data_IF_451224743383
#
_entry.id   IF_451224743383
#
_cell.length_a   1.000
_cell.length_b   1.000
_cell.length_c   1.000
_cell.angle_alpha   90.00
_cell.angle_beta   90.00
_cell.angle_gamma   90.00
#
_symmetry.space_group_name_H-M   'P 1'
#
loop_
_entity.id
_entity.type
_entity.pdbx_description
1 polymer ?
#
# COMPACT_ATOMS: atom_id res chain seq x y z
N UNK A 1 -36.17 19.86 -13.89
CA UNK A 1 -36.60 18.34 -13.12
C UNK A 1 -34.61 18.08 -12.85
N UNK A 2 -34.09 18.61 -11.50
CA UNK A 2 -33.28 18.15 -11.12
C UNK A 2 -31.64 17.86 -11.75
N UNK A 3 -30.54 18.61 -11.48
CA UNK A 3 -29.38 18.38 -11.35
C UNK A 3 -28.52 16.77 -10.60
N UNK A 4 -28.08 16.41 -11.37
CA UNK A 4 -27.70 15.19 -10.36
C UNK A 4 -26.28 15.67 -9.93
N UNK A 5 -25.48 15.98 -9.01
CA UNK A 5 -24.65 16.38 -8.39
C UNK A 5 -24.16 14.55 -7.77
N UNK A 6 -22.95 14.58 -8.61
CA UNK A 6 -22.00 13.04 -8.33
C UNK A 6 -21.15 13.43 -7.43
N UNK A 7 -21.72 12.86 -5.64
CA UNK A 7 -20.63 12.60 -4.39
C UNK A 7 -19.52 11.75 -4.47
N UNK A 8 -18.26 12.74 -4.74
CA UNK A 8 -17.21 12.07 -5.19
C UNK A 8 -16.37 12.01 -3.60
N UNK A 9 -17.47 12.76 -2.22
CA UNK A 9 -16.66 12.68 -1.30
C UNK A 9 -16.46 11.58 0.44
N UNK A 10 -16.06 10.32 -0.15
CA UNK A 10 -16.06 9.46 0.69
C UNK A 10 -15.16 8.51 0.72
N UNK A 11 -14.43 8.51 -0.48
CA UNK A 11 -13.04 7.79 -0.61
C UNK A 11 -11.90 8.66 0.06
N UNK A 12 -11.69 9.86 0.18
CA UNK A 12 -10.58 10.27 0.35
C UNK A 12 -10.72 10.58 1.62
N UNK A 13 -11.60 10.92 2.40
CA UNK A 13 -11.96 10.86 4.18
C UNK A 13 -11.42 9.98 4.62
N UNK A 14 -11.54 8.62 4.29
CA UNK A 14 -10.95 7.47 5.07
C UNK A 14 -9.51 7.14 4.50
N UNK A 15 -9.15 7.42 3.62
CA UNK A 15 -7.38 7.35 3.12
C UNK A 15 -6.69 8.99 3.82
N UNK A 16 -7.41 9.75 4.33
CA UNK A 16 -6.92 10.65 5.35
C UNK A 16 -7.07 10.06 6.62
N UNK A 17 -8.17 9.48 6.98
CA UNK A 17 -8.14 9.31 8.42
C UNK A 17 -7.21 7.99 8.66
N UNK A 18 -6.52 7.19 7.93
CA UNK A 18 -5.78 6.32 7.98
C UNK A 18 -4.21 6.75 8.06
N UNK A 19 -3.87 8.05 7.52
CA UNK A 19 -2.69 8.41 7.03
C UNK A 19 -2.13 8.77 8.65
N UNK A 20 -2.62 9.14 9.74
CA UNK A 20 -2.16 9.46 11.38
C UNK A 20 -2.29 7.64 11.98
N UNK A 21 -2.37 6.97 11.04
CA UNK A 21 -2.29 5.43 11.95
C UNK A 21 -0.75 4.71 11.60
N UNK A 22 -0.56 3.91 12.66
CA UNK A 22 0.58 2.89 12.84
C UNK A 22 -0.07 1.50 12.72
N UNK A 23 0.22 0.07 12.12
CA UNK A 23 -0.18 -1.11 12.26
C UNK A 23 0.88 -2.19 12.31
N UNK A 24 0.55 -3.04 13.48
CA UNK A 24 1.35 -3.97 13.68
C UNK A 24 0.69 -5.35 13.37
N UNK A 25 1.09 -6.24 12.82
CA UNK A 25 0.31 -7.71 13.02
C UNK A 25 1.53 -8.69 13.74
N UNK A 26 1.53 -8.68 15.14
CA UNK A 26 2.66 -9.46 15.75
C UNK A 26 2.51 -10.93 15.83
N UNK A 27 1.06 -11.41 15.27
CA UNK A 27 0.59 -12.35 15.58
C UNK A 27 1.42 -13.57 13.62
N UNK A 28 1.52 -12.71 12.92
CA UNK A 28 2.32 -12.79 11.54
C UNK A 28 3.30 -12.74 11.83
N UNK A 29 4.49 -11.71 12.75
CA UNK A 29 5.70 -11.39 12.70
C UNK A 29 6.35 -12.51 13.48
N UNK A 30 5.12 -12.81 14.50
CA UNK A 30 6.10 -14.44 15.36
C UNK A 30 6.01 -15.54 14.66
N UNK A 31 5.10 -15.92 13.79
CA UNK A 31 4.59 -16.86 12.83
C UNK A 31 5.62 -17.30 11.67
N UNK A 32 6.00 -16.11 11.15
CA UNK A 32 6.88 -15.99 9.70
C UNK A 32 7.79 -15.35 9.24
N UNK A 33 7.80 -14.05 10.52
CA UNK A 33 8.68 -13.31 10.42
C UNK A 33 8.43 -12.31 9.67
N UNK A 34 9.53 -11.65 8.89
CA UNK A 34 9.28 -10.76 8.34
C UNK A 34 10.56 -11.04 6.94
N UNK A 35 10.85 -10.41 6.18
CA UNK A 35 11.66 -10.38 4.93
C UNK A 35 11.53 -10.36 3.42
N UNK A 36 11.93 -9.97 2.35
CA UNK A 36 11.74 -9.54 1.11
C UNK A 36 10.68 -10.34 0.29
N UNK A 37 10.33 -11.93 0.89
CA UNK A 37 9.52 -12.52 0.27
C UNK A 37 8.02 -12.68 0.85
N UNK A 38 7.89 -12.27 2.32
CA UNK A 38 7.02 -12.36 2.96
C UNK A 38 5.85 -11.04 3.24
N UNK A 39 6.97 -10.14 3.01
CA UNK A 39 6.76 -8.44 3.16
C UNK A 39 4.87 -7.83 2.50
N UNK A 40 4.67 -8.43 1.65
CA UNK A 40 3.60 -7.55 0.67
C UNK A 40 2.29 -8.75 1.42
N UNK A 41 2.91 -10.45 1.78
CA UNK A 41 2.08 -11.00 2.38
C UNK A 41 1.39 -10.37 3.23
N UNK A 42 2.40 -9.83 4.56
CA UNK A 42 2.01 -9.40 5.75
C UNK A 42 1.71 -7.48 5.67
N UNK A 43 2.11 -7.04 4.70
CA UNK A 43 0.91 -5.58 4.34
C UNK A 43 -0.12 -5.50 3.65
N UNK A 44 -0.36 -7.29 3.57
CA UNK A 44 -2.09 -7.46 2.89
C UNK A 44 -3.01 -8.09 4.55
N UNK A 45 -2.23 -7.94 5.59
CA UNK A 45 -2.92 -7.47 6.82
C UNK A 45 -3.02 -6.50 7.54
N UNK A 46 -2.90 -5.58 6.65
CA UNK A 46 -3.15 -4.31 7.39
C UNK A 46 -4.09 -3.55 6.66
N UNK A 47 -4.62 -2.43 7.68
CA UNK A 47 -5.78 -1.69 7.53
C UNK A 47 -5.70 -0.40 6.03
N UNK A 48 -4.10 -0.57 5.70
CA UNK A 48 -3.80 -0.01 4.22
C UNK A 48 -4.09 -0.76 3.27
N UNK A 49 -3.98 -1.86 3.36
CA UNK A 49 -3.97 -2.41 2.11
C UNK A 49 -5.65 -2.46 1.82
N UNK A 50 -6.52 -2.77 2.85
CA UNK A 50 -8.16 -2.81 3.10
C UNK A 50 -8.42 -1.28 2.03
N UNK A 51 -8.41 -0.29 3.12
CA UNK A 51 -8.50 1.05 2.92
C UNK A 51 -8.10 1.69 1.61
N UNK A 52 -6.70 1.04 1.01
CA UNK A 52 -6.19 2.05 -0.09
C UNK A 52 -6.29 1.29 -1.47
N UNK A 53 -7.64 0.11 -1.46
CA UNK A 53 -7.48 -0.38 -2.42
C UNK A 53 -7.49 -1.71 -3.23
N UNK A 54 -6.48 -2.49 -2.21
CA UNK A 54 -6.08 -3.89 -2.03
C UNK A 54 -7.16 -5.02 -2.49
N UNK A 55 -8.13 -5.13 -2.56
CA UNK A 55 -9.23 -6.09 -2.98
C UNK A 55 -9.14 -5.42 -4.39
N UNK A 56 -9.17 -4.47 -4.80
CA UNK A 56 -9.55 -4.74 -6.03
C UNK A 56 -8.13 -4.62 -6.86
N UNK A 57 -7.06 -4.78 -6.32
CA UNK A 57 -5.47 -4.56 -6.66
C UNK A 57 -5.53 -5.82 -7.48
N UNK A 58 -4.43 -5.42 -8.46
CA UNK A 58 -4.03 -6.30 -9.23
C UNK A 58 -2.97 -8.07 -8.41
N UNK A 59 -2.73 -7.54 -7.36
CA UNK A 59 -2.68 -8.76 -5.92
C UNK A 59 -3.00 -9.49 -5.67
N UNK A 60 -4.43 -9.30 -5.19
CA UNK A 60 -5.50 -9.92 -4.98
C UNK A 60 -6.07 -10.69 -5.50
N UNK A 61 -6.17 -10.23 -7.14
CA UNK A 61 -6.73 -11.03 -8.12
C UNK A 61 -5.49 -12.22 -8.38
N UNK A 62 -4.04 -11.89 -8.45
CA UNK A 62 -3.16 -13.12 -8.47
C UNK A 62 -3.00 -14.06 -7.48
N UNK A 63 -3.76 -13.75 -6.15
CA UNK A 63 -3.44 -13.70 -4.77
C UNK A 63 -4.68 -15.18 -4.89
N UNK A 64 -6.00 -14.53 -5.42
CA UNK A 64 -7.38 -15.62 -5.93
C UNK A 64 -7.31 -16.53 -6.80
N UNK A 65 -6.27 -16.12 -7.92
CA UNK A 65 -6.27 -17.07 -9.02
C UNK A 65 -5.04 -18.38 -8.56
N UNK A 66 -4.78 -18.01 -7.44
CA UNK A 66 -3.58 -19.20 -7.68
C UNK A 66 -2.76 -19.02 -8.36
N UNK A 67 -1.35 -20.31 -8.10
CA UNK A 67 0.08 -20.23 -8.62
C UNK A 67 0.09 -20.87 -10.14
N UNK A 68 -1.05 -20.83 -10.66
CA UNK A 68 -0.75 -21.32 -12.14
C UNK A 68 -1.50 -20.56 -13.10
N UNK A 69 -2.29 -19.53 -12.78
CA UNK A 69 -3.32 -19.31 -13.58
C UNK A 69 -2.35 -17.60 -13.79
N UNK A 70 -2.61 -17.22 -15.03
CA UNK A 70 -1.51 -16.15 -15.76
C UNK A 70 -2.81 -15.19 -15.48
N UNK A 71 -2.87 -13.79 -14.64
CA UNK A 71 -3.39 -12.68 -14.31
C UNK A 71 -2.91 -11.58 -15.34
N UNK A 72 -3.20 -11.71 -16.49
CA UNK A 72 -3.20 -10.46 -17.17
C UNK A 72 -4.01 -9.30 -16.93
N UNK A 73 -3.45 -8.06 -16.59
CA UNK A 73 -3.92 -6.90 -16.48
C UNK A 73 -4.51 -6.43 -17.36
N UNK A 74 -5.76 -5.81 -17.73
CA UNK A 74 -6.65 -5.43 -18.84
C UNK A 74 -7.67 -4.07 -18.62
N UNK A 75 -7.04 -3.48 -18.92
CA UNK A 75 -7.69 -1.87 -18.66
C UNK A 75 -7.16 -1.09 -17.31
N UNK A 76 -7.86 0.21 -16.80
CA UNK A 76 -7.22 0.66 -15.65
C UNK A 76 -6.55 -0.49 -14.77
N UNK A 77 -5.81 -0.44 -13.90
CA UNK A 77 -5.16 -1.29 -12.92
C UNK A 77 -4.22 -0.43 -11.81
N UNK A 78 -4.18 -1.18 -10.54
CA UNK A 78 -2.84 -1.09 -10.02
C UNK A 78 -2.69 -1.99 -9.07
N UNK A 79 -1.58 -1.81 -8.27
CA UNK A 79 -0.69 -3.05 -7.48
C UNK A 79 -0.05 -2.00 -6.75
N UNK A 80 -0.08 -3.19 -5.49
CA UNK A 80 1.22 -2.55 -4.51
C UNK A 80 2.43 -3.82 -5.02
N UNK A 81 3.56 -2.96 -4.96
CA UNK A 81 5.24 -2.92 -5.03
C UNK A 81 6.17 -2.87 -4.01
N UNK A 82 7.18 -4.26 -3.67
CA UNK A 82 8.13 -3.56 -2.77
C UNK A 82 9.09 -3.32 -3.79
N UNK A 83 9.39 -1.87 -3.70
CA UNK A 83 10.92 -0.79 -4.29
C UNK A 83 11.65 -0.89 -3.53
N UNK A 84 11.95 -0.82 -2.08
CA UNK A 84 13.22 -1.22 -1.48
C UNK A 84 12.92 -2.02 -0.10
N UNK A 85 14.17 -2.58 0.41
CA UNK A 85 14.38 -3.38 1.34
C UNK A 85 15.65 -3.05 1.82
N UNK A 86 16.06 -2.61 2.94
CA UNK A 86 17.27 -2.98 3.26
C UNK A 86 18.02 -4.17 3.44
N UNK A 87 19.55 -4.05 4.12
CA UNK A 87 20.17 -5.52 3.84
C UNK A 87 19.46 -6.47 5.00
N UNK A 88 19.19 -5.32 6.15
CA UNK A 88 18.47 -6.20 7.72
C UNK A 88 17.44 -6.72 7.21
N UNK A 89 16.79 -6.62 6.28
CA UNK A 89 15.51 -6.78 5.67
C UNK A 89 15.51 -8.12 4.95
N UNK A 90 16.80 -8.16 3.95
CA UNK A 90 16.90 -9.18 3.63
C UNK A 90 17.69 -10.34 4.24
N UNK A 91 18.42 -9.83 5.26
CA UNK A 91 18.53 -10.82 5.94
C UNK A 91 17.55 -11.50 6.95
N UNK A 92 16.14 -10.73 7.00
CA UNK A 92 15.34 -11.27 7.72
C UNK A 92 14.83 -10.61 9.22
N UNK A 93 16.06 -9.46 9.58
CA UNK A 93 16.47 -8.94 10.97
C UNK A 93 14.91 -7.80 11.70
N UNK A 94 13.87 -8.69 11.41
CA UNK A 94 12.89 -7.60 11.60
C UNK A 94 12.98 -6.67 12.77
N UNK A 95 13.76 -6.45 13.37
CA UNK A 95 13.98 -5.74 14.52
C UNK A 95 14.57 -4.10 14.00
N UNK A 96 15.46 -4.15 12.91
CA UNK A 96 15.83 -3.48 12.28
C UNK A 96 16.04 -3.16 10.67
N UNK A 97 15.19 -3.94 10.09
CA UNK A 97 14.44 -4.06 8.53
C UNK A 97 13.36 -2.74 8.21
N UNK A 98 13.71 -2.42 7.17
CA UNK A 98 13.22 -1.21 6.47
C UNK A 98 12.70 -1.76 5.12
N UNK A 99 11.47 -1.63 4.83
CA UNK A 99 10.54 -1.98 3.99
C UNK A 99 10.06 -0.67 3.36
N UNK A 100 10.33 -0.72 1.75
CA UNK A 100 9.30 0.37 0.79
C UNK A 100 8.33 -0.30 0.52
N UNK A 101 6.93 -0.05 0.60
CA UNK A 101 5.67 -0.51 -0.45
C UNK A 101 5.63 0.45 -1.01
N UNK A 102 5.02 0.52 -2.55
CA UNK A 102 4.73 1.40 -3.38
C UNK A 102 3.20 1.21 -3.73
N UNK A 103 2.09 2.19 -4.38
CA UNK A 103 0.97 1.52 -5.04
C UNK A 103 1.42 1.84 -6.08
N UNK A 104 0.87 1.36 -7.07
CA UNK A 104 1.41 2.39 -9.00
C UNK A 104 -0.17 1.65 -9.47
N UNK A 105 -0.02 2.95 -9.96
CA UNK A 105 -1.21 3.32 -11.08
C UNK A 105 -0.90 2.88 -12.57
N UNK A 106 -1.81 2.26 -13.06
CA UNK A 106 -1.49 1.99 -14.49
C UNK A 106 -3.24 2.35 -15.65
N UNK A 107 -3.26 3.30 -16.14
CA UNK A 107 -3.92 3.93 -17.12
C UNK A 107 -4.16 4.00 -18.38
N UNK A 108 -4.86 3.44 -19.33
CA UNK A 108 -5.46 2.79 -20.39
C UNK A 108 -4.77 4.44 -21.73
N UNK A 109 -3.85 4.27 -22.38
CA UNK A 109 -3.03 5.03 -23.09
C UNK A 109 -2.14 6.33 -22.62
N UNK A 110 -1.90 5.93 -21.34
CA UNK A 110 -0.29 6.60 -20.88
C UNK A 110 0.32 5.64 -20.50
N UNK A 111 1.57 5.86 -21.06
CA UNK A 111 3.02 5.20 -21.19
C UNK A 111 3.41 5.41 -19.61
N UNK A 112 3.43 3.89 -19.24
CA UNK A 112 4.03 3.50 -17.69
C UNK A 112 3.25 3.50 -16.44
N UNK A 113 3.82 3.04 -15.62
CA UNK A 113 2.99 2.95 -14.43
C UNK A 113 3.27 4.29 -13.29
N UNK A 114 2.32 5.37 -12.70
CA UNK A 114 2.56 6.05 -12.03
C UNK A 114 2.53 6.07 -10.88
N UNK A 115 3.46 6.19 -9.81
CA UNK A 115 3.43 6.01 -8.27
C UNK A 115 2.09 7.08 -7.66
N UNK A 116 1.36 6.21 -6.51
CA UNK A 116 0.33 7.28 -6.41
C UNK A 116 0.27 6.85 -4.73
N UNK A 117 0.84 5.94 -4.21
CA UNK A 117 1.07 5.70 -2.65
C UNK A 117 2.12 5.28 -2.01
N UNK A 118 2.52 5.73 -1.09
CA UNK A 118 3.72 5.17 -0.28
C UNK A 118 3.90 4.54 0.85
N UNK A 119 4.35 3.24 1.12
CA UNK A 119 3.96 2.70 2.55
C UNK A 119 5.14 2.03 2.93
N UNK A 120 5.50 2.59 4.45
CA UNK A 120 6.97 2.09 5.15
C UNK A 120 6.63 1.39 6.24
N UNK A 121 7.38 0.23 6.05
CA UNK A 121 7.58 -1.05 6.90
C UNK A 121 8.72 -0.82 7.59
N UNK A 122 8.58 -0.49 9.09
CA UNK A 122 9.73 0.17 10.02
C UNK A 122 9.81 -0.95 11.28
N UNK A 123 10.64 -1.85 10.92
CA UNK A 123 10.66 -2.91 12.57
C UNK A 123 9.35 -3.33 12.61
N UNK A 124 8.97 -3.88 11.70
CA UNK A 124 7.74 -4.34 11.44
C UNK A 124 6.39 -3.76 11.46
N UNK A 125 6.29 -2.54 11.72
CA UNK A 125 5.49 -1.17 11.88
C UNK A 125 5.24 -0.60 10.89
N UNK A 126 3.48 -0.37 10.35
CA UNK A 126 3.31 -0.31 8.98
C UNK A 126 2.55 1.30 9.24
N UNK A 127 3.31 2.16 8.45
CA UNK A 127 2.86 3.64 8.03
C UNK A 127 2.67 3.67 6.74
N UNK A 128 1.74 4.79 6.57
CA UNK A 128 1.15 5.39 5.42
C UNK A 128 2.24 6.67 5.40
N UNK A 129 2.89 6.98 4.12
CA UNK A 129 3.74 8.05 3.84
C UNK A 129 2.50 9.32 3.49
N UNK A 130 3.29 10.56 4.25
CA UNK A 130 2.43 11.72 4.22
C UNK A 130 2.75 12.32 2.39
N UNK A 131 0.98 12.89 2.48
CA UNK A 131 1.96 14.02 1.19
C UNK A 131 2.51 15.11 1.39
N UNK A 132 3.31 15.48 0.76
CA UNK A 132 4.67 17.00 0.72
C UNK A 132 2.94 17.67 1.03
N UNK A 133 2.59 17.99 0.56
CA UNK A 133 1.18 19.14 0.59
C UNK A 133 1.01 19.42 1.87
N UNK A 134 0.50 18.17 2.84
CA UNK A 134 0.26 17.89 4.27
C UNK A 134 1.50 18.66 5.12
N UNK A 135 2.55 18.02 4.99
CA UNK A 135 3.71 17.84 6.17
C UNK A 135 4.04 20.00 5.64
N UNK A 136 3.73 20.55 4.56
CA UNK A 136 4.37 21.72 4.10
C UNK A 136 3.00 22.30 4.75
N UNK A 137 1.99 22.25 5.16
CA UNK A 137 0.69 22.72 5.34
C UNK A 137 0.71 22.48 7.27
N UNK A 138 0.97 21.75 7.80
CA UNK A 138 1.60 21.03 8.99
C UNK A 138 2.10 22.39 9.43
N UNK A 139 3.64 22.39 8.63
CA UNK A 139 4.90 23.17 9.08
C UNK A 139 4.36 24.72 9.25
N UNK A 140 3.61 25.36 8.36
CA UNK A 140 3.10 26.94 7.84
C UNK A 140 2.37 26.93 8.95
N UNK A 141 1.41 26.13 8.97
CA UNK A 141 0.16 26.24 10.49
C UNK A 141 0.74 26.89 11.97
N UNK A 142 2.40 26.46 12.18
CA UNK A 142 2.94 26.68 13.73
C UNK A 142 3.35 28.35 13.75
#
# INVERSE_FOLDING_TARGET
MEAGGGSSGSADSAADEIAHVSFTNVEFLRRYGLNVKNVLEYFYTSPFYLHCGGPSSLNERRRRAGSGEEVRPSGNWHEFTLVHANEDAKDGRVETSIFVIQKVLWREGHEGSVPSEVFYVLSGSIYKAPQIGELFDAAICQ
#
